data_IF_919594758532
#
_entry.id   IF_919594758532
#
_cell.length_a   1.000
_cell.length_b   1.000
_cell.length_c   1.000
_cell.angle_alpha   90.00
_cell.angle_beta   90.00
_cell.angle_gamma   90.00
#
_symmetry.space_group_name_H-M   'P 1'
#
loop_
_entity.id
_entity.type
_entity.pdbx_description
1 polymer ?
#
# COMPACT_ATOMS: atom_id res chain seq x y z
N UNK A 1 -23.46 12.75 -30.71
CA UNK A 1 -22.31 11.80 -30.30
C UNK A 1 -22.03 12.18 -28.52
N UNK A 2 -22.66 11.71 -27.63
CA UNK A 2 -22.46 11.58 -26.10
C UNK A 2 -21.64 10.79 -25.84
N UNK A 3 -20.22 10.38 -25.51
CA UNK A 3 -19.43 9.34 -24.96
C UNK A 3 -19.86 9.64 -23.46
N UNK A 4 -21.04 8.86 -23.26
CA UNK A 4 -21.08 8.57 -21.84
C UNK A 4 -20.07 8.06 -21.46
N UNK A 5 -19.43 8.90 -20.62
CA UNK A 5 -17.86 9.03 -19.50
C UNK A 5 -18.58 7.95 -18.35
N UNK A 6 -18.70 6.90 -19.03
CA UNK A 6 -19.20 5.64 -17.83
C UNK A 6 -17.29 5.91 -17.43
N UNK A 7 -17.55 5.55 -16.05
CA UNK A 7 -16.15 5.33 -15.15
C UNK A 7 -15.66 3.64 -14.97
N UNK A 8 -15.13 3.21 -16.05
CA UNK A 8 -15.07 1.88 -16.08
C UNK A 8 -14.79 1.01 -14.96
N UNK A 9 -14.74 1.69 -14.13
CA UNK A 9 -14.69 1.15 -12.36
C UNK A 9 -15.34 2.40 -11.46
N UNK A 10 -15.83 1.71 -10.61
CA UNK A 10 -16.97 2.44 -9.13
C UNK A 10 -15.56 2.88 -8.18
N UNK A 11 -15.92 4.12 -8.07
CA UNK A 11 -15.12 4.36 -6.71
C UNK A 11 -15.67 3.80 -5.47
N UNK A 12 -16.84 3.25 -5.25
CA UNK A 12 -16.80 2.19 -4.20
C UNK A 12 -15.84 1.19 -3.97
N UNK A 13 -15.88 0.33 -5.37
CA UNK A 13 -14.66 -0.70 -5.65
C UNK A 13 -13.31 -0.83 -5.18
N UNK A 14 -13.07 0.79 -5.68
CA UNK A 14 -11.59 0.97 -5.29
C UNK A 14 -11.32 1.03 -3.93
N UNK A 15 -12.19 1.88 -3.25
CA UNK A 15 -12.27 2.14 -1.72
C UNK A 15 -12.50 0.48 -0.94
N UNK A 16 -12.96 -0.43 -1.55
CA UNK A 16 -13.72 -1.64 -0.72
C UNK A 16 -12.13 -2.50 -1.01
N UNK A 17 -11.23 -2.55 -2.51
CA UNK A 17 -10.33 -3.16 -2.42
C UNK A 17 -8.78 -2.51 -1.69
N UNK A 18 -8.77 -0.97 -1.99
CA UNK A 18 -7.94 -0.40 -0.98
C UNK A 18 -8.07 -1.17 0.71
N UNK A 19 -9.53 -0.98 1.17
CA UNK A 19 -9.35 -1.19 2.74
C UNK A 19 -8.98 -3.27 2.78
N UNK A 20 -9.13 -3.79 1.96
CA UNK A 20 -8.95 -5.30 2.08
C UNK A 20 -7.07 -5.23 1.91
N UNK A 21 -6.87 -4.67 0.81
CA UNK A 21 -5.25 -4.79 0.67
C UNK A 21 -4.63 -3.60 1.85
N UNK A 22 -5.21 -2.62 1.75
CA UNK A 22 -4.38 -2.35 3.25
C UNK A 22 -4.87 -2.88 4.77
N UNK A 23 -5.86 -3.11 5.08
CA UNK A 23 -5.79 -3.90 6.05
C UNK A 23 -4.66 -5.21 6.39
N UNK A 24 -4.64 -6.07 4.98
CA UNK A 24 -3.76 -7.23 5.21
C UNK A 24 -2.50 -7.07 5.10
N UNK A 25 -2.00 -5.63 4.84
CA UNK A 25 -0.49 -4.70 4.30
C UNK A 25 -0.02 -4.55 6.23
N UNK A 26 -1.41 -3.46 6.65
CA UNK A 26 -0.74 -3.53 8.15
C UNK A 26 -1.11 -4.01 8.82
N UNK A 27 -2.15 -5.24 9.12
CA UNK A 27 -1.69 -6.50 10.12
C UNK A 27 -0.45 -7.08 9.78
N UNK A 28 -0.15 -7.77 8.17
CA UNK A 28 1.07 -7.96 8.23
C UNK A 28 2.79 -7.02 8.29
N UNK A 29 1.83 -5.59 9.12
CA UNK A 29 3.06 -4.69 9.32
C UNK A 29 3.44 -5.19 11.19
N UNK A 30 2.13 -5.37 11.44
CA UNK A 30 2.61 -5.00 12.72
C UNK A 30 2.68 -6.52 13.41
N UNK A 31 2.40 -7.64 12.63
CA UNK A 31 2.67 -8.91 13.01
C UNK A 31 3.99 -9.41 12.88
N UNK A 32 4.59 -8.90 11.76
CA UNK A 32 5.66 -9.36 11.64
C UNK A 32 7.22 -8.16 11.50
N UNK A 33 6.77 -7.25 11.50
CA UNK A 33 7.69 -6.12 11.55
C UNK A 33 7.91 -5.53 12.47
N UNK A 34 5.94 -5.11 13.20
CA UNK A 34 6.22 -4.46 14.96
C UNK A 34 5.80 -5.84 15.76
N UNK A 35 6.17 -7.31 15.46
CA UNK A 35 6.28 -8.19 16.54
C UNK A 35 5.12 -7.67 17.36
N UNK A 36 3.55 -7.51 16.89
CA UNK A 36 2.68 -7.21 17.62
C UNK A 36 2.03 -5.67 18.00
N UNK A 37 3.65 -4.53 17.93
CA UNK A 37 3.49 -3.14 18.51
C UNK A 37 2.31 -2.61 17.40
N UNK A 38 0.96 -2.43 17.62
CA UNK A 38 0.16 -2.08 16.29
C UNK A 38 0.58 -0.18 16.56
N UNK A 39 1.02 0.29 18.11
CA UNK A 39 1.05 1.95 18.01
C UNK A 39 2.43 2.30 17.27
N UNK A 40 3.42 1.70 17.85
CA UNK A 40 4.74 1.56 16.95
C UNK A 40 4.60 1.85 15.49
N UNK A 41 4.25 0.53 15.37
CA UNK A 41 4.00 0.50 13.43
C UNK A 41 3.31 1.35 13.03
N UNK A 42 2.15 1.92 13.41
CA UNK A 42 1.92 3.11 12.78
C UNK A 42 2.61 4.43 13.18
N UNK A 43 2.92 4.58 14.48
CA UNK A 43 4.10 5.83 14.91
C UNK A 43 5.08 6.04 14.02
N UNK A 44 5.74 5.05 13.35
CA UNK A 44 6.59 4.50 12.34
C UNK A 44 6.06 5.07 10.96
N UNK A 45 5.35 5.21 10.71
CA UNK A 45 4.82 5.69 8.98
C UNK A 45 4.37 7.16 9.23
N UNK A 46 3.59 7.85 10.56
CA UNK A 46 3.37 8.99 11.22
C UNK A 46 4.29 10.02 11.04
N UNK A 47 6.02 9.62 11.52
CA UNK A 47 7.30 10.01 11.33
C UNK A 47 7.11 10.31 10.17
N UNK A 48 6.88 9.75 8.72
CA UNK A 48 6.73 10.46 7.64
C UNK A 48 6.71 12.32 7.45
N UNK A 49 5.75 12.43 8.04
CA UNK A 49 5.44 13.98 8.23
C UNK A 49 5.29 14.40 9.08
N UNK A 50 5.51 14.01 10.56
CA UNK A 50 5.92 14.07 11.41
C UNK A 50 7.58 14.23 12.34
N UNK A 51 8.23 13.57 12.12
CA UNK A 51 9.56 13.43 12.56
C UNK A 51 9.25 12.40 13.17
N UNK A 52 10.84 12.44 14.11
CA UNK A 52 10.93 11.14 15.34
C UNK A 52 9.80 11.76 16.70
N UNK A 53 9.18 12.78 16.70
CA UNK A 53 8.04 13.34 17.68
C UNK A 53 7.15 12.61 17.43
N UNK A 54 6.61 11.64 16.38
CA UNK A 54 5.86 10.69 16.08
C UNK A 54 5.69 10.17 17.37
N UNK A 55 6.84 9.30 18.07
CA UNK A 55 7.16 8.49 18.64
C UNK A 55 6.36 8.49 20.10
N UNK A 56 6.51 9.82 20.35
CA UNK A 56 5.92 10.52 22.00
C UNK A 56 4.35 10.87 21.88
N UNK A 57 4.03 10.91 21.14
CA UNK A 57 2.36 10.93 20.75
C UNK A 57 1.82 9.96 21.18
N UNK A 58 1.74 8.90 21.34
CA UNK A 58 1.22 7.48 21.67
C UNK A 58 0.06 7.25 20.93
N UNK A 59 -0.73 6.74 20.78
CA UNK A 59 -2.21 6.35 20.43
C UNK A 59 -3.02 8.08 19.17
N UNK A 60 -2.28 9.07 19.67
CA UNK A 60 -2.87 9.99 18.61
C UNK A 60 -2.61 9.94 17.03
N UNK A 61 -0.80 9.73 17.45
CA UNK A 61 0.22 9.40 16.11
C UNK A 61 0.33 8.32 15.49
N UNK A 62 -0.53 7.48 16.48
CA UNK A 62 -0.23 6.05 16.02
C UNK A 62 -1.58 6.03 14.83
N UNK A 63 -3.00 7.18 14.95
CA UNK A 63 -4.11 7.25 14.30
C UNK A 63 -3.87 8.28 12.82
N UNK A 64 -3.22 9.11 13.20
CA UNK A 64 -2.31 9.52 12.17
C UNK A 64 -2.09 8.72 11.12
N UNK A 65 -0.93 8.03 11.77
CA UNK A 65 0.21 7.04 10.97
C UNK A 65 -1.13 5.74 10.23
N UNK A 66 -2.37 5.64 10.45
CA UNK A 66 -3.24 4.32 10.36
C UNK A 66 -3.86 5.21 9.30
N UNK A 67 -4.19 6.26 9.31
CA UNK A 67 -5.01 7.58 7.93
C UNK A 67 -3.71 7.59 7.15
N UNK A 68 -2.64 7.81 7.54
CA UNK A 68 -1.88 7.58 5.89
C UNK A 68 -1.29 6.31 5.86
N UNK A 69 -1.74 5.41 5.93
CA UNK A 69 -1.57 4.03 5.37
C UNK A 69 -2.56 4.06 4.44
N UNK A 70 -3.82 4.00 4.99
CA UNK A 70 -5.12 3.38 4.45
C UNK A 70 -5.08 4.43 3.13
N UNK A 71 -4.52 6.09 3.06
CA UNK A 71 -4.34 6.97 2.16
C UNK A 71 -3.65 6.38 0.83
N UNK A 72 -2.00 6.20 1.39
CA UNK A 72 -1.58 5.41 0.53
C UNK A 72 -1.52 4.12 -0.56
N UNK A 73 -2.17 2.95 0.97
CA UNK A 73 -3.03 2.10 0.26
C UNK A 73 -3.99 2.03 -1.21
N UNK A 74 -5.03 3.50 -0.71
CA UNK A 74 -5.70 3.99 -2.01
C UNK A 74 -5.29 4.29 -3.13
N UNK A 75 -4.12 4.87 -2.87
CA UNK A 75 -3.29 5.76 -4.56
C UNK A 75 -2.67 4.64 -4.94
N UNK A 76 -2.47 3.52 -4.38
CA UNK A 76 -1.84 2.19 -5.17
C UNK A 76 -2.94 1.81 -5.94
N UNK A 77 -4.02 1.11 -5.32
CA UNK A 77 -5.38 0.62 -5.44
C UNK A 77 -5.67 1.13 -6.81
N UNK A 78 -6.04 2.59 -6.68
CA UNK A 78 -6.32 3.47 -7.87
C UNK A 78 -5.48 3.77 -8.83
N UNK A 79 -3.95 3.33 -9.01
CA UNK A 79 -3.41 4.01 -10.25
C UNK A 79 -2.78 2.41 -11.07
N UNK A 80 -3.44 1.40 -9.69
CA UNK A 80 -4.24 0.03 -10.81
C UNK A 80 -4.54 -0.37 -11.10
N UNK A 81 -5.71 0.45 -10.24
CA UNK A 81 -7.37 0.28 -11.17
C UNK A 81 -7.14 1.29 -12.41
N UNK A 82 -6.51 2.15 -12.61
CA UNK A 82 -6.56 2.83 -13.89
C UNK A 82 -5.60 2.25 -15.01
N UNK A 83 -4.53 1.58 -14.71
CA UNK A 83 -3.53 1.53 -15.15
C UNK A 83 -4.40 0.09 -15.56
N UNK A 84 -5.29 -1.10 -15.22
CA UNK A 84 -6.22 -1.83 -16.15
C UNK A 84 -6.86 -1.83 -16.77
N UNK A 85 -7.24 -0.70 -16.82
CA UNK A 85 -8.64 -0.40 -17.43
C UNK A 85 -8.05 -0.14 -18.98
N UNK A 86 -7.16 0.60 -19.18
CA UNK A 86 -5.96 1.05 -20.61
C UNK A 86 -5.27 -0.46 -21.26
N UNK A 87 -4.85 -1.33 -19.73
CA UNK A 87 -3.99 -2.58 -19.94
C UNK A 87 -4.46 -4.12 -20.01
N UNK A 88 -5.31 -4.47 -20.89
CA UNK A 88 -6.06 -6.00 -20.96
C UNK A 88 -5.32 -6.90 -20.25
N UNK A 89 -3.81 -7.24 -20.59
CA UNK A 89 -2.99 -7.81 -20.20
C UNK A 89 -2.65 -7.63 -18.54
N UNK A 90 -3.39 -6.32 -18.22
CA UNK A 90 -3.18 -6.67 -16.26
C UNK A 90 -3.89 -7.97 -15.79
N UNK A 91 -5.40 -7.84 -16.70
CA UNK A 91 -5.99 -8.19 -16.25
C UNK A 91 -6.48 -9.71 -16.64
N UNK A 92 -5.77 -10.40 -18.10
CA UNK A 92 -5.70 -11.45 -18.19
C UNK A 92 -4.61 -12.66 -17.06
N UNK A 93 -3.60 -12.13 -17.09
CA UNK A 93 -2.48 -12.13 -15.58
C UNK A 93 -2.20 -11.98 -14.54
N UNK A 94 -3.07 -12.04 -13.68
CA UNK A 94 -3.58 -11.86 -12.78
C UNK A 94 -2.59 -11.46 -11.56
N UNK A 95 -2.14 -13.10 -11.52
CA UNK A 95 -0.96 -13.69 -10.63
C UNK A 95 0.42 -12.68 -11.19
N UNK A 96 0.53 -12.58 -12.48
CA UNK A 96 2.10 -12.12 -12.79
C UNK A 96 1.94 -10.70 -12.60
N UNK A 97 0.73 -9.96 -12.98
CA UNK A 97 0.45 -8.62 -12.80
C UNK A 97 1.04 -7.94 -11.06
N UNK A 98 0.16 -9.12 -9.98
CA UNK A 98 0.38 -8.69 -9.09
C UNK A 98 1.62 -8.75 -8.52
N UNK A 99 2.55 -9.82 -8.51
CA UNK A 99 3.85 -9.78 -8.48
C UNK A 99 4.57 -8.45 -9.04
N UNK A 100 4.66 -8.67 -10.23
CA UNK A 100 5.33 -7.07 -10.62
C UNK A 100 4.81 -6.00 -10.25
N UNK A 101 3.48 -5.64 -9.51
CA UNK A 101 3.18 -4.30 -9.01
C UNK A 101 3.17 -4.43 -7.63
N UNK A 102 3.51 -5.48 -6.76
CA UNK A 102 3.79 -5.84 -5.42
C UNK A 102 5.51 -4.66 -5.63
N UNK A 103 6.16 -5.48 -6.22
CA UNK A 103 7.78 -5.37 -6.57
C UNK A 103 7.49 -3.48 -6.98
N UNK A 104 6.95 -3.45 -7.61
CA UNK A 104 6.57 -1.73 -7.73
C UNK A 104 6.76 -0.93 -6.68
N UNK A 105 5.55 -1.62 -5.85
CA UNK A 105 4.95 -0.60 -4.56
C UNK A 105 6.29 -0.88 -4.02
N UNK A 106 6.59 -1.57 -3.77
CA UNK A 106 8.04 -1.79 -2.88
C UNK A 106 9.12 -1.15 -3.32
N UNK A 107 9.69 -0.74 -4.64
CA UNK A 107 10.85 0.25 -4.52
C UNK A 107 10.49 1.88 -4.70
N UNK A 108 8.87 1.62 -4.98
CA UNK A 108 8.59 3.53 -4.82
C UNK A 108 9.02 3.58 -3.52
N UNK A 109 7.83 2.62 -2.33
CA UNK A 109 8.14 3.44 -1.24
C UNK A 109 9.59 3.17 -0.29
N UNK A 110 10.33 2.13 -0.64
CA UNK A 110 11.20 1.75 -0.49
C UNK A 110 12.18 2.69 -0.54
N UNK A 111 12.33 3.14 -1.78
CA UNK A 111 13.35 3.72 -2.48
C UNK A 111 13.24 5.23 -3.04
N UNK A 112 12.11 5.57 -2.83
CA UNK A 112 11.39 6.65 -3.32
C UNK A 112 10.48 7.64 -2.39
N UNK A 113 9.67 7.02 -1.72
CA UNK A 113 8.66 7.64 -0.47
C UNK A 113 9.72 8.06 0.81
N UNK A 114 9.91 6.63 1.46
CA UNK A 114 10.63 6.84 2.70
C UNK A 114 11.70 7.69 2.92
N UNK A 115 12.76 7.64 1.45
CA UNK A 115 13.58 9.02 1.80
C UNK A 115 13.71 9.74 1.52
N UNK A 116 12.41 10.20 0.94
CA UNK A 116 11.66 11.91 0.89
C UNK A 116 11.47 12.80 1.76
N UNK A 117 10.87 11.68 3.08
CA UNK A 117 9.99 12.05 3.97
C UNK A 117 11.11 11.77 5.42
N UNK A 118 9.95 12.71 6.41
CA UNK A 118 11.15 12.40 8.02
C UNK A 118 10.87 11.68 8.55
N UNK A 119 10.91 9.97 8.13
CA UNK A 119 11.28 9.14 8.80
C UNK A 119 12.58 9.16 9.11
N UNK A 120 12.99 8.18 10.29
CA UNK A 120 14.63 8.61 10.43
C UNK A 120 15.35 7.35 10.18
N UNK A 121 16.47 7.60 9.58
CA UNK A 121 17.08 7.14 8.67
C UNK A 121 17.73 5.71 9.37
N UNK A 122 17.07 4.75 8.45
CA UNK A 122 17.93 3.56 9.05
C UNK A 122 18.51 2.56 8.04
N UNK A 123 19.81 2.13 8.64
CA UNK A 123 20.24 1.39 7.72
C UNK A 123 19.60 0.30 6.91
N UNK A 124 20.14 0.36 5.82
CA UNK A 124 19.80 -0.45 4.83
C UNK A 124 19.82 -2.23 5.14
N UNK A 125 19.12 -3.12 5.13
CA UNK A 125 19.09 -4.15 5.95
C UNK A 125 18.21 -5.71 4.84
N UNK A 126 18.76 -6.32 3.76
CA UNK A 126 18.48 -6.98 2.86
C UNK A 126 17.83 -8.18 3.24
N UNK A 127 18.00 -8.77 4.33
CA UNK A 127 16.71 -9.80 5.20
C UNK A 127 15.32 -8.22 5.35
N UNK A 128 15.44 -7.20 5.58
CA UNK A 128 14.21 -6.81 6.11
C UNK A 128 13.55 -6.29 4.72
N UNK A 129 14.49 -5.73 3.56
CA UNK A 129 13.53 -5.26 2.52
C UNK A 129 13.66 -6.64 1.53
N UNK A 130 13.92 -7.85 1.53
CA UNK A 130 13.37 -9.12 0.79
C UNK A 130 11.70 -9.16 1.85
N UNK A 131 11.71 -9.38 3.51
CA UNK A 131 10.79 -9.59 3.82
C UNK A 131 9.15 -8.53 3.48
N UNK A 132 9.42 -7.12 3.62
CA UNK A 132 8.63 -5.87 3.33
C UNK A 132 8.90 -6.16 1.50
N UNK A 133 9.20 -6.64 0.80
CA UNK A 133 8.97 -7.14 -0.47
C UNK A 133 7.67 -7.91 -1.12
N UNK A 134 8.18 -9.21 -0.35
CA UNK A 134 6.97 -10.74 -0.19
C UNK A 134 5.92 -9.82 0.40
N UNK A 135 5.98 -8.82 1.83
CA UNK A 135 4.85 -8.59 2.19
C UNK A 135 3.83 -7.75 0.89
N UNK A 136 4.55 -7.17 0.74
CA UNK A 136 3.75 -5.98 -0.42
C UNK A 136 3.15 -6.67 -2.18
N UNK A 137 4.06 -7.80 -2.10
CA UNK A 137 3.53 -8.80 -3.43
C UNK A 137 2.47 -9.40 -2.55
N UNK A 138 2.35 -9.63 -1.69
CA UNK A 138 1.31 -10.76 -1.17
C UNK A 138 0.12 -9.99 -0.26
N UNK A 139 0.44 -9.01 0.02
CA UNK A 139 -0.67 -8.05 0.76
C UNK A 139 -1.79 -6.93 -0.21
N UNK A 140 -0.76 -6.35 -0.61
CA UNK A 140 -0.88 -5.17 -1.66
C UNK A 140 -0.75 -5.60 -3.04
N UNK A 141 -0.07 -6.18 -4.32
CA UNK A 141 0.61 -6.35 -5.32
C UNK A 141 -1.18 -7.72 -5.63
N UNK A 142 -0.85 -9.02 -5.30
CA UNK A 142 -1.76 -10.00 -5.21
C UNK A 142 -3.54 -9.65 -4.94
N UNK A 143 -3.52 -8.96 -3.61
CA UNK A 143 -5.09 -8.52 -3.35
C UNK A 143 -5.67 -7.46 -4.62
N UNK A 144 -4.62 -6.27 -4.53
CA UNK A 144 -5.35 -5.47 -5.88
C UNK A 144 -5.91 -6.26 -7.24
N UNK A 145 -4.13 -6.89 -7.94
CA UNK A 145 -4.53 -7.61 -8.89
C UNK A 145 -5.59 -8.20 -9.41
N UNK A 146 -6.36 -8.98 -8.22
CA UNK A 146 -7.54 -10.42 -8.44
C UNK A 146 -8.93 -9.68 -8.00
N UNK A 147 -8.70 -8.81 -6.86
CA UNK A 147 -9.98 -8.19 -6.89
C UNK A 147 -10.53 -6.84 -7.94
N UNK A 148 -9.27 -6.17 -8.23
CA UNK A 148 -9.86 -5.48 -9.58
C UNK A 148 -9.82 -6.54 -11.47
N UNK A 149 -9.73 -7.29 -11.42
CA UNK A 149 -9.75 -7.99 -12.16
C UNK A 149 -10.95 -8.81 -12.31
N UNK A 150 -11.47 -9.00 -11.19
CA UNK A 150 -13.15 -9.62 -11.15
C UNK A 150 -13.73 -8.88 -11.21
N UNK A 151 -13.88 -7.70 -10.85
CA UNK A 151 -15.16 -6.49 -10.71
C UNK A 151 -15.24 -6.13 -12.23
N UNK A 152 -14.41 -6.14 -13.31
CA UNK A 152 -14.28 -5.38 -14.65
C UNK A 152 -15.24 -6.51 -15.37
#
# INVERSE_FOLDING_TARGET
MEKSNQTIFSFKQVLLIALIAGTLDGLAAVIFLGKMNFTGVFQYIASAIMGPEAFAGGIKTALIGLALHYFIAFCFTLIFTIASTKTPVLRKNIILSGIIYGIIVWTIMTLLIVPLTKIPAAPFHYERAILNAVILIFCIGLPISYLTARKF
#
